data_IF_162600413278
#
_entry.id   IF_162600413278
#
_cell.length_a   1.000
_cell.length_b   1.000
_cell.length_c   1.000
_cell.angle_alpha   90.00
_cell.angle_beta   90.00
_cell.angle_gamma   90.00
#
_symmetry.space_group_name_H-M   'P 1'
#
loop_
_entity.id
_entity.type
_entity.pdbx_description
1 polymer ?
#
# COMPACT_ATOMS: atom_id res chain seq x y z
N UNK A 1 -16.10 -5.35 -40.07
CA UNK A 1 -14.62 -4.98 -40.27
C UNK A 1 -14.47 -3.64 -40.29
N UNK A 2 -14.29 -3.24 -38.59
CA UNK A 2 -13.00 -2.09 -38.51
C UNK A 2 -12.68 -2.19 -37.22
N UNK A 3 -11.29 -2.79 -36.81
CA UNK A 3 -10.64 -3.55 -35.46
C UNK A 3 -9.32 -2.24 -35.54
N UNK A 4 -10.15 -1.12 -35.31
CA UNK A 4 -8.26 0.03 -34.77
C UNK A 4 -8.22 0.58 -34.15
N UNK A 5 -7.91 0.06 -32.86
CA UNK A 5 -7.72 0.41 -31.75
C UNK A 5 -6.63 -0.53 -31.23
N UNK A 6 -5.67 -0.93 -31.43
CA UNK A 6 -4.43 -2.06 -31.22
C UNK A 6 -2.77 -0.79 -31.85
N UNK A 7 -2.72 -0.23 -32.85
CA UNK A 7 -1.79 0.19 -33.61
C UNK A 7 -0.93 1.56 -32.71
N UNK A 8 -2.06 2.32 -32.26
CA UNK A 8 -1.58 3.98 -31.60
C UNK A 8 -0.95 3.93 -30.31
N UNK A 9 -0.22 2.57 -29.66
CA UNK A 9 0.09 2.81 -28.34
C UNK A 9 1.69 2.93 -28.07
N UNK A 10 2.53 2.38 -29.55
CA UNK A 10 4.14 2.20 -29.64
C UNK A 10 4.58 4.13 -29.73
N UNK A 11 3.42 4.60 -30.55
CA UNK A 11 3.74 5.86 -31.49
C UNK A 11 3.81 6.59 -30.19
N UNK A 12 2.75 6.74 -29.04
CA UNK A 12 2.70 7.42 -27.95
C UNK A 12 3.67 7.72 -27.26
N UNK A 13 4.15 6.57 -26.58
CA UNK A 13 5.17 6.21 -26.13
C UNK A 13 6.57 6.77 -26.43
N UNK A 14 6.59 7.02 -28.07
CA UNK A 14 8.05 7.71 -28.44
C UNK A 14 8.13 9.25 -28.08
N UNK A 15 6.37 9.66 -27.95
CA UNK A 15 6.41 11.28 -28.03
C UNK A 15 6.41 11.68 -26.60
N UNK A 16 6.41 10.75 -25.41
CA UNK A 16 6.49 11.22 -24.26
C UNK A 16 7.81 11.80 -24.01
N UNK A 17 7.93 12.81 -23.08
CA UNK A 17 9.07 14.42 -23.41
C UNK A 17 10.04 13.22 -21.75
N UNK A 18 10.87 13.17 -22.22
CA UNK A 18 12.46 12.91 -20.93
C UNK A 18 12.15 13.74 -19.78
N UNK A 19 11.59 14.75 -19.89
CA UNK A 19 11.55 15.41 -18.42
C UNK A 19 9.60 15.10 -17.78
N UNK A 20 9.42 13.90 -18.08
CA UNK A 20 8.00 13.47 -17.35
C UNK A 20 9.01 13.11 -15.94
N UNK A 21 8.02 13.65 -14.96
CA UNK A 21 7.90 13.53 -13.32
C UNK A 21 7.20 12.71 -12.80
N UNK A 22 6.25 12.56 -13.68
CA UNK A 22 4.83 11.50 -13.03
C UNK A 22 4.50 10.47 -14.37
N UNK A 23 4.44 9.22 -13.90
CA UNK A 23 4.16 8.19 -14.68
C UNK A 23 3.22 7.31 -14.45
N UNK A 24 1.91 7.05 -14.69
CA UNK A 24 0.56 6.51 -14.31
C UNK A 24 0.36 5.28 -15.49
N UNK A 25 0.57 4.03 -15.18
CA UNK A 25 -0.15 3.07 -16.16
C UNK A 25 -1.31 2.25 -15.35
N UNK A 26 -2.12 2.13 -15.93
CA UNK A 26 -3.41 1.25 -15.72
C UNK A 26 -4.14 0.32 -16.81
N UNK A 27 -4.33 -0.65 -16.57
CA UNK A 27 -4.86 -1.96 -17.04
C UNK A 27 -4.82 -2.75 -17.96
N UNK A 28 -4.21 -3.59 -18.82
CA UNK A 28 -3.80 -4.75 -19.28
C UNK A 28 -2.52 -4.12 -20.16
N UNK A 29 -1.31 -3.80 -20.11
CA UNK A 29 -0.42 -3.31 -20.85
C UNK A 29 0.33 -4.78 -21.66
N UNK A 30 0.30 -4.80 -23.10
CA UNK A 30 0.93 -5.52 -23.64
C UNK A 30 1.83 -4.68 -23.78
N UNK A 31 2.56 -3.95 -23.43
CA UNK A 31 3.84 -2.89 -23.66
C UNK A 31 5.02 -3.10 -21.79
N UNK A 32 5.83 -3.61 -22.73
CA UNK A 32 6.81 -3.91 -22.04
C UNK A 32 7.72 -2.66 -21.16
N UNK A 33 7.41 -2.64 -19.73
CA UNK A 33 7.67 -1.64 -19.14
C UNK A 33 8.73 -0.97 -19.04
N UNK A 34 10.04 -1.62 -20.05
CA UNK A 34 11.18 -1.42 -20.10
C UNK A 34 11.33 -0.07 -20.63
N UNK A 35 10.39 0.52 -21.35
CA UNK A 35 10.53 1.76 -22.00
C UNK A 35 10.69 3.40 -20.97
N UNK A 36 10.37 2.41 -19.58
CA UNK A 36 10.10 3.71 -18.11
C UNK A 36 11.74 3.48 -17.82
N UNK A 37 12.33 3.73 -18.42
CA UNK A 37 13.95 3.80 -18.27
C UNK A 37 14.79 4.90 -18.71
N UNK A 38 13.97 5.63 -19.99
CA UNK A 38 13.99 6.64 -20.10
C UNK A 38 13.96 7.95 -19.80
N UNK A 39 12.71 7.92 -18.17
CA UNK A 39 12.80 8.94 -17.56
C UNK A 39 13.40 9.12 -16.72
N UNK A 40 14.55 9.53 -16.44
CA UNK A 40 15.87 9.96 -15.84
C UNK A 40 15.03 11.00 -14.56
N UNK A 41 14.32 11.77 -14.89
CA UNK A 41 13.94 12.73 -14.14
C UNK A 41 12.27 12.56 -13.20
N UNK A 42 11.95 10.85 -13.36
CA UNK A 42 10.77 9.97 -12.72
C UNK A 42 10.80 10.25 -11.42
N UNK A 43 9.93 11.23 -10.72
CA UNK A 43 9.36 11.08 -8.97
C UNK A 43 8.82 10.60 -9.11
N UNK A 44 7.38 10.07 -9.87
CA UNK A 44 6.26 9.02 -9.03
C UNK A 44 6.46 8.69 -10.39
N UNK A 45 5.68 7.25 -9.68
CA UNK A 45 5.85 5.64 -10.55
C UNK A 45 4.32 4.84 -9.40
N UNK A 46 3.42 5.12 -10.72
CA UNK A 46 2.45 4.43 -10.54
C UNK A 46 2.19 3.47 -11.54
N UNK A 47 1.85 2.02 -11.53
CA UNK A 47 1.78 1.23 -12.09
C UNK A 47 0.11 0.07 -11.70
N UNK A 48 -0.59 -0.11 -11.87
CA UNK A 48 -2.14 -0.71 -11.63
C UNK A 48 -2.13 -1.71 -13.13
N UNK A 49 -2.34 -3.07 -12.86
CA UNK A 49 -2.51 -4.06 -12.96
C UNK A 49 -3.34 -5.16 -12.90
N UNK A 50 -3.84 -5.77 -13.38
CA UNK A 50 -4.78 -6.93 -12.61
C UNK A 50 -4.08 -8.17 -12.85
N UNK A 51 -2.95 -8.36 -13.23
CA UNK A 51 -2.26 -9.99 -13.27
C UNK A 51 -0.56 -9.54 -13.41
N UNK A 52 -0.30 -10.61 -12.52
CA UNK A 52 1.00 -10.16 -12.56
C UNK A 52 2.03 -10.58 -13.56
N UNK A 53 1.31 -11.22 -14.77
CA UNK A 53 1.90 -11.41 -16.20
C UNK A 53 1.92 -9.90 -17.11
N UNK A 54 1.39 -8.96 -16.82
CA UNK A 54 1.02 -7.68 -17.01
C UNK A 54 1.84 -6.82 -16.82
N UNK A 55 2.40 -7.28 -15.61
CA UNK A 55 4.74 -6.82 -15.43
C UNK A 55 5.64 -7.13 -16.51
N UNK A 56 5.33 -6.94 -17.68
CA UNK A 56 6.44 -7.12 -18.93
C UNK A 56 7.27 -6.46 -18.68
N UNK A 57 8.72 -7.11 -19.03
CA UNK A 57 9.58 -6.14 -19.10
C UNK A 57 9.85 -5.50 -17.80
N UNK A 58 9.26 -6.05 -16.59
CA UNK A 58 10.12 -5.68 -15.55
C UNK A 58 11.27 -6.23 -14.69
N UNK A 59 11.77 -7.27 -15.55
CA UNK A 59 12.96 -7.86 -15.02
C UNK A 59 13.79 -6.79 -15.29
N UNK A 60 13.74 -5.95 -16.82
CA UNK A 60 14.97 -5.21 -17.11
C UNK A 60 14.78 -3.67 -16.42
N UNK A 61 13.84 -3.53 -15.95
CA UNK A 61 13.27 -2.53 -15.19
C UNK A 61 13.53 -2.35 -14.18
N UNK A 62 13.80 -3.55 -13.25
CA UNK A 62 14.45 -3.94 -11.73
C UNK A 62 15.82 -3.46 -11.77
N UNK A 63 16.79 -3.18 -12.94
CA UNK A 63 17.93 -2.75 -12.85
C UNK A 63 18.07 -1.40 -13.01
N UNK A 64 17.11 -0.26 -13.44
CA UNK A 64 17.29 1.02 -13.89
C UNK A 64 17.38 1.94 -12.58
N UNK A 65 18.03 2.48 -12.60
CA UNK A 65 18.27 3.60 -11.14
C UNK A 65 17.51 5.17 -11.60
N UNK A 66 17.00 4.96 -10.95
CA UNK A 66 15.80 6.83 -10.97
C UNK A 66 16.15 7.43 -9.84
N UNK A 67 16.64 8.31 -10.25
CA UNK A 67 17.85 9.16 -8.88
C UNK A 67 16.67 9.72 -8.07
N UNK A 68 15.46 10.26 -8.69
CA UNK A 68 14.71 11.38 -8.18
C UNK A 68 13.43 10.50 -7.48
N UNK A 69 13.14 9.40 -7.84
CA UNK A 69 12.12 8.42 -7.71
C UNK A 69 11.64 8.82 -5.61
N UNK A 70 10.64 9.17 -5.56
CA UNK A 70 10.47 9.04 -4.27
C UNK A 70 8.60 8.59 -3.95
N UNK A 71 8.09 8.32 -4.94
CA UNK A 71 6.76 7.48 -5.09
C UNK A 71 6.52 6.41 -5.42
N UNK A 72 6.36 5.31 -5.52
CA UNK A 72 6.13 4.20 -6.10
C UNK A 72 4.99 3.57 -5.80
N UNK A 73 4.01 3.34 -6.78
CA UNK A 73 2.22 2.47 -6.22
C UNK A 73 2.01 1.76 -7.31
N UNK A 74 2.44 0.32 -6.71
CA UNK A 74 1.81 -0.74 -7.56
C UNK A 74 0.53 -1.23 -7.14
N UNK A 75 0.02 -1.40 -7.82
CA UNK A 75 -1.80 -1.50 -7.33
C UNK A 75 -2.05 -2.85 -7.84
N UNK A 76 -3.30 -3.24 -7.49
CA UNK A 76 -4.08 -4.69 -8.01
C UNK A 76 -3.26 -6.07 -7.70
N UNK A 77 -2.28 -6.03 -8.73
CA UNK A 77 -1.31 -7.21 -8.43
C UNK A 77 0.42 -6.17 -8.30
N UNK A 78 0.63 -6.83 -8.54
CA UNK A 78 2.58 -6.60 -8.50
C UNK A 78 3.63 -7.52 -8.74
N UNK A 79 4.76 -7.11 -9.81
CA UNK A 79 5.44 -8.17 -10.38
C UNK A 79 6.05 -9.17 -9.10
N UNK A 80 6.98 -10.48 -9.60
CA UNK A 80 7.39 -11.74 -9.22
C UNK A 80 8.51 -10.86 -7.98
N UNK A 81 7.96 -10.88 -6.38
CA UNK A 81 8.93 -10.38 -5.26
C UNK A 81 10.29 -10.72 -5.46
N UNK A 82 11.23 -11.14 -6.19
CA UNK A 82 12.32 -11.10 -6.62
C UNK A 82 12.58 -10.32 -7.65
N UNK A 83 12.01 -9.68 -8.11
CA UNK A 83 12.81 -8.35 -9.00
C UNK A 83 12.18 -7.17 -8.31
N UNK A 84 11.13 -7.14 -7.70
CA UNK A 84 10.53 -6.34 -6.75
C UNK A 84 11.70 -5.58 -6.00
N UNK A 85 12.24 -6.90 -5.15
CA UNK A 85 13.50 -6.51 -4.09
C UNK A 85 14.46 -5.36 -4.80
N UNK A 86 14.71 -6.31 -6.20
CA UNK A 86 16.05 -5.93 -6.60
C UNK A 86 16.06 -4.47 -7.57
N UNK A 87 14.62 -4.19 -7.72
CA UNK A 87 14.13 -2.89 -7.79
C UNK A 87 14.55 -1.51 -6.45
N UNK A 88 13.95 -2.34 -5.23
CA UNK A 88 13.89 -1.51 -4.20
C UNK A 88 15.48 -1.70 -3.88
N UNK A 89 16.43 -2.05 -4.18
CA UNK A 89 17.76 -2.16 -3.96
C UNK A 89 18.28 -1.06 -4.27
N UNK A 90 18.30 -0.79 -5.69
CA UNK A 90 18.12 0.74 -6.44
C UNK A 90 18.23 1.70 -6.33
N UNK A 91 16.63 1.97 -5.95
CA UNK A 91 15.86 2.50 -5.91
C UNK A 91 15.12 3.08 -4.23
N UNK A 92 14.96 2.44 -3.24
CA UNK A 92 14.51 2.08 -2.07
C UNK A 92 14.83 3.29 -1.20
N UNK A 93 16.11 3.50 -1.07
CA UNK A 93 16.70 4.78 -0.82
C UNK A 93 16.33 6.50 -0.51
N UNK A 94 15.74 6.48 -1.94
CA UNK A 94 14.82 7.81 -1.90
C UNK A 94 13.63 8.47 -2.03
N UNK A 95 12.72 6.70 -1.62
CA UNK A 95 11.54 6.54 -1.89
C UNK A 95 10.95 7.10 -0.43
N UNK A 96 9.81 7.77 -0.48
CA UNK A 96 9.06 8.53 0.79
C UNK A 96 7.86 7.98 0.86
N UNK A 97 7.14 7.31 -0.65
CA UNK A 97 5.76 6.57 -0.18
C UNK A 97 5.96 5.43 -1.13
N UNK A 98 5.76 4.10 -0.63
CA UNK A 98 5.30 2.82 -1.25
C UNK A 98 4.40 2.58 -0.94
N UNK A 99 2.95 2.16 -1.90
CA UNK A 99 2.32 1.49 -1.82
C UNK A 99 2.26 0.06 -2.55
N UNK A 100 2.09 -0.91 -1.79
CA UNK A 100 1.72 -2.03 -2.55
C UNK A 100 0.41 -2.67 -2.18
N UNK A 101 -0.40 -2.36 -3.19
CA UNK A 101 -1.86 -2.92 -2.97
C UNK A 101 -2.19 -4.17 -3.67
N UNK A 102 -2.15 -5.48 -2.99
CA UNK A 102 -2.57 -6.86 -3.31
C UNK A 102 -3.77 -7.03 -2.84
N UNK A 103 -4.62 -7.89 -3.69
CA UNK A 103 -5.70 -8.31 -3.78
C UNK A 103 -5.92 -9.67 -3.07
N UNK A 104 -4.68 -10.42 -2.71
CA UNK A 104 -4.29 -11.38 -1.90
C UNK A 104 -3.73 -11.78 -0.26
N UNK A 105 -3.39 -10.14 0.06
CA UNK A 105 -3.46 -9.85 1.28
C UNK A 105 -2.27 -10.58 1.94
N UNK A 106 -1.30 -11.01 1.29
CA UNK A 106 -0.20 -11.14 1.84
C UNK A 106 1.59 -10.91 1.25
N UNK A 107 2.36 -9.75 1.69
CA UNK A 107 3.26 -9.65 1.15
C UNK A 107 4.31 -10.73 1.78
N UNK A 108 5.30 -11.14 0.86
CA UNK A 108 6.02 -12.51 1.28
C UNK A 108 7.30 -11.61 2.19
N UNK A 109 7.08 -11.91 3.54
CA UNK A 109 8.15 -11.60 4.53
C UNK A 109 9.50 -11.15 4.59
N UNK A 110 9.89 -11.89 3.17
CA UNK A 110 11.16 -11.17 2.56
C UNK A 110 11.28 -10.16 1.85
N UNK A 111 9.87 -9.65 1.38
CA UNK A 111 9.84 -8.54 0.83
C UNK A 111 9.93 -7.33 1.60
N UNK A 112 8.97 -7.47 2.87
CA UNK A 112 9.04 -6.69 3.95
C UNK A 112 10.03 -6.32 4.61
N UNK A 113 11.23 -7.52 5.06
CA UNK A 113 12.61 -7.14 5.00
C UNK A 113 14.02 -6.75 4.01
N UNK A 114 13.22 -6.82 2.96
CA UNK A 114 13.81 -6.10 2.07
C UNK A 114 13.58 -4.59 2.18
N UNK A 115 12.10 -4.38 2.52
CA UNK A 115 11.85 -2.72 2.16
C UNK A 115 12.53 -2.24 3.53
N UNK A 116 12.69 -2.44 4.69
CA UNK A 116 12.99 -2.16 6.11
C UNK A 116 14.58 -1.98 5.40
N UNK A 117 15.48 -2.70 4.99
CA UNK A 117 16.81 -2.79 4.30
C UNK A 117 17.12 -1.48 3.75
N UNK A 118 16.39 -1.22 2.48
CA UNK A 118 16.99 -0.23 1.02
C UNK A 118 16.06 0.54 1.41
N UNK A 119 15.01 0.58 2.37
CA UNK A 119 14.17 2.10 2.47
C UNK A 119 13.89 3.18 3.83
N UNK A 120 15.12 3.16 3.67
CA UNK A 120 15.38 3.84 5.11
C UNK A 120 14.70 5.76 5.33
N UNK A 121 14.43 6.11 4.34
CA UNK A 121 13.68 7.76 4.12
C UNK A 121 11.85 7.57 4.30
N UNK A 122 11.17 6.33 4.25
CA UNK A 122 9.77 5.46 3.81
C UNK A 122 9.16 6.53 4.74
N UNK A 123 8.20 7.68 4.51
CA UNK A 123 7.41 8.24 5.57
C UNK A 123 6.00 7.80 5.05
N UNK A 124 5.73 6.82 4.25
CA UNK A 124 4.63 6.55 4.02
C UNK A 124 4.32 5.02 3.73
N UNK A 125 3.80 4.04 4.48
CA UNK A 125 4.00 2.40 3.90
C UNK A 125 2.39 1.70 3.87
N UNK A 126 2.31 1.20 2.62
CA UNK A 126 1.49 0.05 2.87
C UNK A 126 1.94 -0.99 1.78
N UNK A 127 1.94 -1.73 2.50
CA UNK A 127 1.99 -3.64 2.36
C UNK A 127 1.10 -4.07 3.33
N UNK A 128 1.07 -5.92 2.40
CA UNK A 128 0.54 -6.75 3.29
C UNK A 128 1.67 -7.04 4.65
N UNK A 129 1.20 -7.51 5.54
CA UNK A 129 2.18 -8.20 6.27
C UNK A 129 1.44 -9.73 6.91
N UNK A 130 2.44 -10.67 6.77
CA UNK A 130 2.20 -11.64 7.38
C UNK A 130 2.08 -11.66 8.75
N UNK A 131 1.11 -12.79 9.98
CA UNK A 131 0.86 -12.73 10.88
C UNK A 131 1.76 -12.91 12.09
N UNK A 132 3.50 -12.77 12.09
CA UNK A 132 4.23 -12.48 12.49
C UNK A 132 4.72 -10.89 13.01
N UNK A 133 4.60 -10.68 14.63
CA UNK A 133 5.15 -9.19 15.05
C UNK A 133 6.57 -9.08 14.95
N UNK A 134 7.29 -10.13 14.70
CA UNK A 134 9.00 -9.68 14.18
C UNK A 134 8.98 -8.84 12.71
N UNK A 135 8.27 -9.42 11.91
CA UNK A 135 8.08 -8.50 10.93
C UNK A 135 8.02 -7.11 10.92
N UNK A 136 6.91 -6.66 11.47
CA UNK A 136 6.64 -5.47 11.43
C UNK A 136 7.79 -4.18 12.45
N UNK A 137 8.55 -5.01 13.66
CA UNK A 137 9.32 -4.52 14.30
C UNK A 137 10.52 -4.48 13.62
N UNK A 138 11.03 -5.11 12.57
CA UNK A 138 12.06 -5.00 11.47
C UNK A 138 11.69 -3.61 10.52
N UNK A 139 10.69 -3.84 10.26
CA UNK A 139 10.27 -2.60 9.38
C UNK A 139 10.57 -1.23 9.94
N UNK A 140 9.76 -1.00 11.68
CA UNK A 140 9.82 -0.04 11.91
C UNK A 140 11.41 0.38 12.42
N UNK A 141 12.10 -0.67 13.16
CA UNK A 141 13.54 -0.31 12.80
C UNK A 141 14.09 0.30 11.58
N UNK A 142 13.87 -0.39 10.24
CA UNK A 142 14.64 -0.09 9.39
C UNK A 142 13.89 1.02 8.96
N UNK A 143 13.13 1.32 8.70
CA UNK A 143 12.04 2.91 8.42
C UNK A 143 11.58 3.71 9.46
N UNK A 144 12.57 4.24 10.24
CA UNK A 144 12.58 5.35 11.33
C UNK A 144 11.55 6.38 10.77
N UNK A 145 11.70 6.86 9.58
CA UNK A 145 10.89 8.21 9.26
C UNK A 145 9.38 7.79 9.15
N UNK A 146 8.79 6.65 8.98
CA UNK A 146 7.85 5.91 9.01
C UNK A 146 6.91 6.65 10.01
N UNK A 147 5.34 7.52 9.53
CA UNK A 147 4.49 8.42 9.36
C UNK A 147 3.21 7.95 9.52
N UNK A 148 3.38 7.32 8.33
CA UNK A 148 1.83 6.58 7.98
C UNK A 148 1.94 5.31 7.35
N UNK A 149 0.97 4.45 7.86
CA UNK A 149 1.00 2.83 7.54
C UNK A 149 -0.32 2.61 7.07
N UNK A 150 -0.48 2.23 6.13
CA UNK A 150 -1.84 1.41 5.69
C UNK A 150 -1.69 -0.14 6.11
N UNK A 151 -2.55 -0.85 6.46
CA UNK A 151 -2.63 -2.30 7.04
C UNK A 151 -3.83 -2.87 6.88
N UNK A 152 -4.54 -4.24 6.71
CA UNK A 152 -5.40 -4.94 7.10
C UNK A 152 -5.93 -4.47 8.73
N UNK A 153 -7.30 -5.12 9.40
CA UNK A 153 -7.46 -4.75 10.56
C UNK A 153 -7.18 -6.07 11.22
N UNK A 154 -6.11 -6.30 11.10
CA UNK A 154 -5.03 -7.66 11.98
C UNK A 154 -4.75 -7.44 13.52
N UNK A 155 -5.35 -8.24 14.88
CA UNK A 155 -4.86 -7.87 15.76
C UNK A 155 -3.25 -7.56 16.21
N UNK A 156 -2.63 -8.59 15.94
CA UNK A 156 -1.09 -8.96 16.02
C UNK A 156 -0.43 -7.45 15.34
N UNK A 157 -1.35 -6.93 14.26
CA UNK A 157 -0.53 -6.04 13.76
C UNK A 157 -0.76 -4.79 14.20
N UNK A 158 -1.91 -4.23 14.91
CA UNK A 158 -2.19 -3.30 15.82
C UNK A 158 -2.01 -3.07 16.91
N UNK A 159 -0.93 -4.68 17.60
CA UNK A 159 -0.47 -4.99 19.12
C UNK A 159 1.06 -4.23 18.62
N UNK A 160 1.32 -4.70 17.38
CA UNK A 160 2.73 -4.69 16.78
C UNK A 160 3.14 -2.79 16.22
N UNK A 161 2.07 -2.29 16.11
CA UNK A 161 1.93 -0.88 15.87
C UNK A 161 2.08 -0.32 17.14
N UNK A 162 1.28 -0.30 17.65
CA UNK A 162 1.17 -0.11 19.20
C UNK A 162 2.39 -0.26 20.16
N UNK A 163 3.24 -1.11 20.38
CA UNK A 163 4.34 -1.23 20.83
C UNK A 163 5.52 -0.83 19.89
N UNK A 164 5.70 -0.86 18.99
CA UNK A 164 7.50 -0.78 17.93
C UNK A 164 7.35 0.05 17.21
N UNK A 165 5.99 1.29 17.06
CA UNK A 165 6.23 2.19 16.12
C UNK A 165 6.41 3.37 17.05
N UNK A 166 7.48 4.18 16.79
CA UNK A 166 7.65 5.32 17.42
C UNK A 166 7.36 6.68 17.02
N UNK A 167 7.04 7.06 15.43
CA UNK A 167 6.93 8.13 14.17
C UNK A 167 5.19 7.87 14.10
N UNK A 168 4.86 7.08 13.61
CA UNK A 168 3.73 6.51 13.35
C UNK A 168 2.65 7.45 14.19
N UNK A 169 1.59 8.62 13.30
CA UNK A 169 0.80 9.15 13.86
C UNK A 169 -0.46 9.43 12.76
N UNK A 170 -0.55 8.18 11.63
CA UNK A 170 -1.72 7.97 10.25
C UNK A 170 -1.22 6.43 10.00
N UNK A 171 -2.90 5.76 11.10
CA UNK A 171 -3.22 4.41 10.45
C UNK A 171 -4.14 4.49 9.78
N UNK A 172 -4.22 4.00 8.41
CA UNK A 172 -4.73 3.56 7.36
C UNK A 172 -5.27 2.36 7.90
N UNK A 173 -6.56 1.64 8.11
CA UNK A 173 -7.37 0.39 8.09
C UNK A 173 -8.04 -0.06 7.11
N UNK A 174 -8.09 -1.43 6.18
CA UNK A 174 -8.53 -1.58 5.74
C UNK A 174 -8.91 -3.05 5.55
N UNK A 175 -10.47 -3.30 5.02
CA UNK A 175 -11.04 -4.63 5.10
C UNK A 175 -10.88 -5.65 3.80
N UNK A 176 -9.72 -6.78 4.41
CA UNK A 176 -9.62 -7.53 3.30
C UNK A 176 -11.18 -8.64 3.07
N UNK A 177 -11.41 -8.43 1.78
CA UNK A 177 -12.95 -9.15 1.75
C UNK A 177 -12.92 -10.92 1.61
N UNK A 178 -11.62 -11.19 0.91
CA UNK A 178 -11.40 -12.39 1.01
C UNK A 178 -11.15 -12.93 2.24
N UNK A 179 -11.40 -12.70 3.45
CA UNK A 179 -10.44 -13.36 4.50
C UNK A 179 -11.82 -12.94 5.68
N UNK A 180 -12.57 -13.70 5.89
CA UNK A 180 -13.50 -13.79 6.31
C UNK A 180 -13.75 -14.20 8.09
N UNK A 181 -12.60 -14.63 8.24
CA UNK A 181 -12.19 -15.27 9.47
C UNK A 181 -11.65 -14.11 10.75
N UNK A 182 -11.34 -12.93 10.44
CA UNK A 182 -10.43 -12.08 10.93
C UNK A 182 -11.02 -10.39 11.06
N UNK A 183 -12.62 -10.91 11.49
CA UNK A 183 -12.82 -9.34 11.81
C UNK A 183 -12.72 -9.26 13.43
N UNK A 184 -11.79 -7.83 13.50
CA UNK A 184 -11.35 -7.47 14.85
C UNK A 184 -12.62 -7.49 15.73
N UNK A 185 -12.19 -7.77 17.06
CA UNK A 185 -13.75 -7.44 17.65
C UNK A 185 -12.89 -6.32 18.46
N UNK A 186 -14.56 -5.73 18.80
CA UNK A 186 -14.08 -4.20 19.83
C UNK A 186 -13.66 -4.40 20.92
N UNK A 187 -13.67 -5.23 22.06
CA UNK A 187 -12.16 -5.41 22.61
C UNK A 187 -10.88 -5.51 22.93
N UNK A 188 -10.61 -5.82 21.02
CA UNK A 188 -9.13 -5.65 20.62
C UNK A 188 -9.08 -4.62 20.25
N UNK A 189 -10.14 -3.57 19.39
CA UNK A 189 -9.71 -2.40 19.21
C UNK A 189 -10.03 -1.50 20.53
N UNK A 190 -10.54 -1.65 21.68
CA UNK A 190 -10.14 -0.46 22.36
C UNK A 190 -8.98 -1.16 23.57
N UNK A 191 -8.62 -2.34 23.25
CA UNK A 191 -7.01 -2.60 23.97
C UNK A 191 -5.59 -1.57 23.12
N UNK A 192 -6.06 -2.30 21.70
CA UNK A 192 -5.02 -1.03 20.61
C UNK A 192 -5.07 0.46 20.88
N UNK A 193 -6.28 0.85 21.33
CA UNK A 193 -6.05 2.36 21.97
C UNK A 193 -5.84 2.94 23.37
N UNK A 194 -5.80 2.16 24.45
CA UNK A 194 -5.31 1.55 25.41
C UNK A 194 -3.61 1.82 25.11
N UNK A 195 -3.19 1.23 24.58
CA UNK A 195 -2.04 0.86 24.53
C UNK A 195 -1.35 2.37 23.85
N UNK A 196 -2.49 2.15 22.90
CA UNK A 196 -1.84 3.60 21.97
C UNK A 196 -1.74 5.09 22.69
N UNK A 197 -2.58 5.05 23.68
CA UNK A 197 -2.95 6.56 25.08
C UNK A 197 -1.53 5.99 25.18
N UNK A 198 -1.10 5.03 26.17
CA UNK A 198 0.18 4.80 26.79
C UNK A 198 1.53 4.78 26.54
N UNK A 199 1.94 5.29 24.83
CA UNK A 199 3.01 5.72 24.59
C UNK A 199 3.43 6.65 24.95
N UNK A 200 4.98 6.73 24.81
CA UNK A 200 5.77 7.48 25.33
C UNK A 200 6.77 7.87 23.94
N UNK A 201 6.70 9.46 23.03
CA UNK A 201 5.80 10.39 24.01
C UNK A 201 4.37 9.63 23.13
N UNK A 202 3.36 10.45 23.90
CA UNK A 202 1.78 10.35 23.49
C UNK A 202 1.70 11.37 22.31
N UNK A 203 1.36 10.36 21.05
CA UNK A 203 1.23 11.02 19.86
C UNK A 203 -0.58 11.07 19.55
N UNK A 204 -0.75 11.49 19.32
CA UNK A 204 -2.49 11.90 18.74
C UNK A 204 -2.25 10.80 17.20
N UNK A 205 -3.43 10.15 16.99
CA UNK A 205 -3.52 9.25 15.78
C UNK A 205 -4.64 10.05 14.94
N UNK A 206 -4.39 10.16 13.63
CA UNK A 206 -4.89 9.92 12.51
C UNK A 206 -5.47 8.65 12.06
N UNK A 207 -6.73 8.16 12.41
CA UNK A 207 -7.37 7.21 11.83
C UNK A 207 -8.45 7.28 11.00
N UNK A 208 -7.96 6.54 9.25
CA UNK A 208 -8.55 6.15 8.68
C UNK A 208 -8.96 4.90 8.15
N UNK A 209 -10.34 4.83 7.81
CA UNK A 209 -10.85 3.51 7.72
C UNK A 209 -11.46 3.59 6.23
N UNK A 210 -10.82 2.44 5.49
CA UNK A 210 -11.09 2.03 4.58
C UNK A 210 -12.30 0.90 4.34
N UNK A 211 -13.12 1.67 3.74
CA UNK A 211 -14.30 0.43 3.64
C UNK A 211 -14.73 -0.29 1.82
N UNK A 212 -14.96 -1.20 2.39
CA UNK A 212 -14.55 -2.41 1.24
C UNK A 212 -15.89 -3.69 1.47
N UNK A 213 -16.63 -3.36 1.81
CA UNK A 213 -17.87 -4.20 2.08
C UNK A 213 -18.86 -4.17 3.60
N UNK A 214 -19.79 -5.08 3.63
CA UNK A 214 -20.63 -5.12 4.48
C UNK A 214 -20.53 -5.33 6.07
N UNK A 215 -19.12 -5.90 6.04
CA UNK A 215 -18.41 -5.88 7.59
C UNK A 215 -17.25 -5.27 7.48
N UNK A 216 -17.29 -3.97 7.02
CA UNK A 216 -16.02 -3.44 7.21
C UNK A 216 -16.37 -2.22 8.45
N UNK A 217 -15.47 -2.22 9.61
CA UNK A 217 -15.03 -1.33 11.14
C UNK A 217 -16.02 -0.92 11.44
N UNK A 218 -16.43 0.34 10.41
CA UNK A 218 -17.18 1.30 10.89
C UNK A 218 -18.69 0.53 10.70
N UNK A 219 -19.13 -0.32 10.62
CA UNK A 219 -20.77 -0.81 10.14
C UNK A 219 -21.07 -1.56 11.23
N UNK A 220 -19.68 -1.83 12.90
CA UNK A 220 -20.07 -2.12 14.14
C UNK A 220 -19.90 -1.13 14.82
N UNK A 221 -21.65 -0.73 15.79
CA UNK A 221 -21.94 -0.13 16.57
C UNK A 221 -21.21 0.22 17.61
N UNK A 222 -20.55 -1.35 18.27
CA UNK A 222 -19.80 -1.17 18.92
C UNK A 222 -18.14 -0.76 19.28
N UNK A 223 -17.54 -0.47 17.93
CA UNK A 223 -16.34 -0.07 17.32
C UNK A 223 -16.52 1.36 17.27
N UNK A 224 -17.60 1.67 16.92
CA UNK A 224 -18.17 3.41 16.82
C UNK A 224 -17.91 4.11 17.82
N UNK A 225 -18.35 3.63 18.72
CA UNK A 225 -19.07 3.93 20.30
C UNK A 225 -17.15 3.89 20.69
N UNK A 226 -16.79 2.99 20.69
CA UNK A 226 -15.01 3.33 20.56
C UNK A 226 -14.15 3.96 19.97
N UNK A 227 -14.42 4.31 19.08
CA UNK A 227 -13.78 5.39 18.45
C UNK A 227 -13.98 6.53 19.08
N UNK A 228 -15.37 7.11 19.17
CA UNK A 228 -15.77 8.00 19.73
C UNK A 228 -15.55 8.14 20.86
N UNK A 229 -15.37 7.67 21.87
CA UNK A 229 -14.59 7.30 23.37
C UNK A 229 -13.43 7.99 22.97
N UNK A 230 -12.73 7.47 21.60
CA UNK A 230 -10.83 8.05 22.16
C UNK A 230 -10.80 9.38 21.67
N UNK A 231 -11.81 9.53 20.26
CA UNK A 231 -11.78 10.60 19.44
C UNK A 231 -11.68 11.98 21.29
N UNK A 232 -13.10 11.91 21.80
CA UNK A 232 -13.27 12.75 22.97
C UNK A 232 -12.45 12.53 24.30
N UNK A 233 -11.32 11.67 24.19
CA UNK A 233 -10.12 11.80 25.23
C UNK A 233 -8.86 12.32 24.22
N UNK A 234 -9.16 13.05 22.69
CA UNK A 234 -8.03 13.40 22.13
C UNK A 234 -6.76 12.43 21.63
N UNK A 235 -6.90 11.21 22.22
CA UNK A 235 -6.25 10.02 21.26
C UNK A 235 -6.14 9.49 20.08
N UNK A 236 -7.35 9.91 19.43
CA UNK A 236 -7.75 10.14 17.60
C UNK A 236 -7.86 11.82 18.01
N UNK A 237 -7.12 12.17 16.81
CA UNK A 237 -7.61 13.70 16.92
C UNK A 237 -8.08 13.91 14.80
N UNK A 238 -7.62 12.53 14.36
CA UNK A 238 -8.69 13.12 12.92
C UNK A 238 -9.22 11.37 12.83
N UNK A 239 -10.40 11.35 12.12
CA UNK A 239 -10.98 10.37 11.76
C UNK A 239 -12.16 10.39 10.57
N UNK A 240 -11.06 9.96 9.68
CA UNK A 240 -11.98 9.73 8.33
C UNK A 240 -12.68 7.54 8.45
N UNK A 241 -13.70 8.38 7.69
CA UNK A 241 -13.86 6.71 6.59
C UNK A 241 -14.15 7.53 4.71
N UNK A 242 -13.80 6.37 4.47
CA UNK A 242 -13.76 6.46 3.10
C UNK A 242 -13.60 5.18 2.22
N UNK A 243 -14.05 5.11 1.21
CA UNK A 243 -14.57 4.17 0.32
C UNK A 243 -13.39 3.28 -0.27
N UNK A 244 -13.34 2.36 -0.77
CA UNK A 244 -11.42 1.91 -1.82
C UNK A 244 -11.59 2.57 -3.15
N UNK A 245 -12.37 3.52 -3.16
CA UNK A 245 -12.47 4.70 -4.53
C UNK A 245 -12.16 6.02 -3.64
N UNK A 246 -11.09 6.54 -4.45
CA UNK A 246 -10.95 7.65 -5.21
C UNK A 246 -10.07 6.70 -6.12
N UNK A 247 -9.26 5.71 -6.49
CA UNK A 247 -8.23 5.15 -7.14
C UNK A 247 -7.84 3.71 -7.29
N UNK A 248 -8.78 2.67 -6.44
CA UNK A 248 -8.77 1.30 -6.19
C UNK A 248 -9.84 0.02 -7.07
N UNK A 249 -10.35 0.46 -7.50
CA UNK A 249 -11.86 -0.10 -7.70
C UNK A 249 -12.58 0.54 -9.61
N UNK A 250 -11.60 0.10 -10.35
CA UNK A 250 -12.43 -0.93 -11.60
C UNK A 250 -11.87 -2.34 -11.60
N UNK A 251 -12.90 -2.89 -11.19
CA UNK A 251 -12.63 -4.13 -11.38
C UNK A 251 -14.07 -4.75 -11.72
N UNK A 252 -14.50 -5.29 -13.01
CA UNK A 252 -15.82 -5.58 -13.72
C UNK A 252 -16.34 -6.24 -12.81
N UNK A 253 -17.90 -6.64 -12.06
CA UNK A 253 -18.38 -7.46 -11.88
C UNK A 253 -19.01 -8.91 -12.74
N UNK A 254 -18.62 -8.25 -13.83
CA UNK A 254 -19.34 -8.99 -15.02
C UNK A 254 -18.60 -10.47 -15.19
N UNK A 255 -17.61 -10.73 -14.15
CA UNK A 255 -16.79 -12.35 -13.73
C UNK A 255 -17.67 -13.03 -13.44
N UNK A 256 -19.01 -12.75 -12.21
CA UNK A 256 -19.55 -13.92 -11.43
C UNK A 256 -20.76 -13.94 -12.06
N UNK A 257 -21.39 -13.81 -13.12
CA UNK A 257 -22.23 -14.32 -14.13
C UNK A 257 -22.02 -15.17 -15.06
N UNK A 258 -21.33 -16.54 -15.12
CA UNK A 258 -20.81 -17.32 -15.79
C UNK A 258 -20.32 -18.41 -15.58
N UNK A 259 -20.79 -19.14 -14.61
CA UNK A 259 -20.90 -20.98 -14.41
C UNK A 259 -22.04 -21.37 -13.32
#
# INVERSE_FOLDING_TARGET
>A
MKQDDDNDIPSLITELPNSLIKLNLYGSNCIPLSFISKFSNLQELELSYSYQEDFIGFEELQHIFFPQLQILKIRRAFPRDELLKIFLENNGKNLKEFYLGDFGGISDKSLNLAIARTCPNLKKLSTGFSYELITLQIVFDGCQYLESIRIWYEKKALEAIAKYSHNIDELILYHHSFKARFELLPKELESFFIDWKNRVPQKSLSLIIVTCSTRSLEKNDENMKIIEKYRKLGIIKKFKVTDFNDDDLYLDLNHFRKN
#
